data_IF_353871912775
#
_entry.id   IF_353871912775
#
_cell.length_a   1.000
_cell.length_b   1.000
_cell.length_c   1.000
_cell.angle_alpha   90.00
_cell.angle_beta   90.00
_cell.angle_gamma   90.00
#
_symmetry.space_group_name_H-M   'P 1'
#
loop_
_entity.id
_entity.type
_entity.pdbx_description
1 polymer ?
#
# COMPACT_ATOMS: atom_id res chain seq x y z
N UNK A 1 15.65 9.78 -14.48
CA UNK A 1 14.68 10.01 -13.79
C UNK A 1 13.08 10.35 -14.13
N UNK A 2 12.31 8.71 -14.30
CA UNK A 2 10.96 9.21 -14.40
C UNK A 2 10.03 9.70 -12.67
N UNK A 3 9.30 10.67 -13.35
CA UNK A 3 8.73 11.27 -11.94
C UNK A 3 6.82 9.95 -12.18
N UNK A 4 7.06 8.88 -11.54
CA UNK A 4 5.63 8.22 -11.68
C UNK A 4 4.87 9.03 -10.54
N UNK A 5 3.54 8.50 -10.68
CA UNK A 5 2.22 9.13 -10.39
C UNK A 5 2.12 8.67 -8.75
N UNK A 6 2.81 8.24 -8.35
CA UNK A 6 3.23 7.63 -6.66
C UNK A 6 3.76 8.44 -5.82
N UNK A 7 4.78 9.87 -6.30
CA UNK A 7 5.21 10.77 -5.89
C UNK A 7 4.22 11.83 -5.83
N UNK A 8 2.78 11.67 -6.24
CA UNK A 8 1.72 12.79 -6.01
C UNK A 8 1.51 12.45 -4.27
N UNK A 9 1.34 13.93 -3.42
CA UNK A 9 0.63 13.87 -2.15
C UNK A 9 -0.91 13.46 -2.11
N UNK A 10 -1.39 12.98 -3.41
CA UNK A 10 -3.05 12.74 -3.49
C UNK A 10 -3.60 11.67 -2.50
N UNK A 11 -2.94 10.57 -2.26
CA UNK A 11 -3.40 9.24 -2.12
C UNK A 11 -3.53 9.87 -0.14
N UNK A 12 -2.46 10.45 0.14
CA UNK A 12 -2.46 10.70 1.80
C UNK A 12 -3.22 11.68 1.77
N UNK A 13 -3.45 12.58 1.04
CA UNK A 13 -4.47 13.68 1.17
C UNK A 13 -6.16 13.37 1.71
N UNK A 14 -6.47 12.39 0.58
CA UNK A 14 -7.44 11.97 0.12
C UNK A 14 -7.76 10.97 1.53
N UNK A 15 -6.89 10.25 1.74
CA UNK A 15 -7.33 9.66 3.57
C UNK A 15 -7.19 10.45 4.35
N UNK A 16 -6.40 11.81 5.08
CA UNK A 16 -6.49 12.39 5.40
C UNK A 16 -7.76 13.11 5.15
N UNK A 17 -8.12 13.61 4.59
CA UNK A 17 -9.60 14.03 4.34
C UNK A 17 -10.98 13.47 4.84
N UNK A 18 -10.63 12.14 4.66
CA UNK A 18 -11.90 11.22 4.52
C UNK A 18 -11.58 10.93 6.64
N UNK A 19 -10.77 11.19 6.96
CA UNK A 19 -10.29 11.04 8.74
C UNK A 19 -10.97 12.59 8.95
N UNK A 20 -10.67 13.41 8.54
CA UNK A 20 -11.32 14.67 8.99
C UNK A 20 -13.12 14.50 8.90
N UNK A 21 -13.41 13.90 7.77
CA UNK A 21 -14.48 14.11 7.36
C UNK A 21 -15.16 13.13 9.10
N UNK A 22 -14.71 12.09 8.88
CA UNK A 22 -15.39 10.26 9.64
C UNK A 22 -15.44 11.60 11.03
N UNK A 23 -14.64 12.28 11.67
CA UNK A 23 -14.33 12.83 13.38
C UNK A 23 -15.46 14.04 13.38
N UNK A 24 -15.84 13.50 14.50
CA UNK A 24 -17.22 14.47 14.89
C UNK A 24 -17.11 15.87 15.48
N UNK A 25 -17.05 16.82 14.35
CA UNK A 25 -16.44 17.92 14.80
C UNK A 25 -17.45 19.00 14.16
N UNK A 26 -17.27 20.26 14.15
CA UNK A 26 -17.93 21.75 13.34
C UNK A 26 -17.51 22.01 12.16
N UNK A 27 -18.80 22.18 11.47
CA UNK A 27 -18.67 22.11 9.43
C UNK A 27 -17.45 23.23 9.03
N UNK A 28 -17.41 24.25 9.93
CA UNK A 28 -15.94 25.29 9.67
C UNK A 28 -14.72 24.71 10.33
N UNK A 29 -14.77 23.57 11.52
CA UNK A 29 -13.58 22.97 11.91
C UNK A 29 -12.88 22.16 11.08
N UNK A 30 -13.83 21.09 10.63
CA UNK A 30 -13.83 20.19 9.10
C UNK A 30 -13.19 20.91 7.95
N UNK A 31 -13.54 22.22 7.81
CA UNK A 31 -12.85 22.56 6.50
C UNK A 31 -11.44 23.61 6.68
N UNK A 32 -11.05 24.00 8.18
CA UNK A 32 -9.71 24.50 8.70
C UNK A 32 -8.73 23.40 8.39
N UNK A 33 -9.46 22.12 8.89
CA UNK A 33 -8.63 20.52 9.11
C UNK A 33 -8.55 20.49 7.70
N UNK A 34 -9.28 20.29 6.66
CA UNK A 34 -8.96 19.69 5.39
C UNK A 34 -7.81 20.97 4.60
N UNK A 35 -7.92 22.39 4.39
CA UNK A 35 -7.19 22.98 4.48
C UNK A 35 -5.86 22.69 4.55
N UNK A 36 -5.55 22.71 6.05
CA UNK A 36 -4.38 22.35 6.95
C UNK A 36 -3.68 20.84 6.73
N UNK A 37 -5.01 20.21 6.08
CA UNK A 37 -3.93 18.64 5.36
C UNK A 37 -3.38 19.11 3.97
N UNK A 38 -4.09 19.18 3.31
CA UNK A 38 -4.03 19.71 2.03
C UNK A 38 -2.52 20.43 1.94
N UNK A 39 -2.13 21.42 1.88
CA UNK A 39 -1.52 22.74 2.38
C UNK A 39 -0.29 21.50 3.05
N UNK A 40 -0.39 21.61 4.16
CA UNK A 40 0.89 20.83 5.12
C UNK A 40 1.63 19.82 4.15
N UNK A 41 0.57 18.20 3.88
CA UNK A 41 1.08 17.23 3.33
C UNK A 41 1.83 17.54 1.85
N UNK A 42 1.26 18.82 0.93
CA UNK A 42 1.83 18.89 -0.41
C UNK A 42 3.24 19.55 -0.20
N UNK A 43 3.44 20.32 1.23
CA UNK A 43 4.78 20.79 1.37
C UNK A 43 5.53 19.94 1.42
N UNK A 44 5.02 18.90 2.67
CA UNK A 44 6.22 17.92 2.55
C UNK A 44 6.61 17.19 1.67
N UNK A 45 5.11 16.58 1.12
CA UNK A 45 5.55 15.94 -0.54
C UNK A 45 6.48 16.51 -1.10
N UNK A 46 6.24 17.73 -0.99
CA UNK A 46 7.49 18.66 -2.06
C UNK A 46 9.00 18.33 -1.31
N UNK A 47 9.53 17.87 -0.23
CA UNK A 47 10.44 17.91 0.83
C UNK A 47 10.83 16.51 0.54
N UNK A 48 9.53 15.81 0.02
CA UNK A 48 9.94 14.42 0.11
C UNK A 48 10.61 13.99 -1.23
N UNK A 49 10.00 14.93 -2.70
CA UNK A 49 10.50 14.81 -4.00
C UNK A 49 11.98 15.41 -4.16
N UNK A 50 12.04 16.62 -3.25
CA UNK A 50 13.36 17.15 -3.57
C UNK A 50 14.70 16.32 -3.01
N UNK A 51 14.31 15.54 -1.63
CA UNK A 51 15.35 14.82 -0.84
C UNK A 51 15.34 13.50 -1.76
N UNK A 52 14.38 12.83 -2.48
CA UNK A 52 14.14 11.82 -3.16
C UNK A 52 15.05 11.67 -4.73
N UNK A 53 15.38 13.42 -5.34
CA UNK A 53 15.97 13.58 -5.83
C UNK A 53 17.16 13.33 -5.80
N UNK A 54 18.04 14.30 -4.23
CA UNK A 54 19.28 14.00 -4.33
C UNK A 54 19.88 12.72 -3.63
N UNK A 55 18.88 12.21 -3.42
CA UNK A 55 19.17 10.64 -2.85
C UNK A 55 19.44 9.94 -4.68
N UNK A 56 18.48 10.01 -5.08
CA UNK A 56 18.73 9.21 -6.50
C UNK A 56 19.96 9.96 -7.33
N UNK A 57 20.26 10.75 -7.20
CA UNK A 57 21.34 10.98 -7.88
C UNK A 57 22.69 10.96 -7.22
N UNK A 58 23.52 10.49 -6.03
CA UNK A 58 24.12 10.46 -5.63
C UNK A 58 24.38 9.26 -4.81
N UNK A 59 22.92 8.41 -4.24
CA UNK A 59 22.74 7.10 -4.10
C UNK A 59 21.55 6.19 -4.66
N UNK A 60 21.99 6.28 -6.22
CA UNK A 60 20.89 5.36 -6.63
C UNK A 60 20.34 4.04 -6.06
N UNK A 61 21.30 3.33 -5.40
CA UNK A 61 20.94 1.82 -4.70
C UNK A 61 20.18 2.45 -3.16
N UNK A 62 20.25 3.26 -2.70
CA UNK A 62 19.26 3.82 -1.83
C UNK A 62 17.83 5.00 -1.73
N UNK A 63 17.91 5.12 -3.02
CA UNK A 63 16.45 5.61 -3.45
C UNK A 63 15.36 4.87 -2.96
N UNK A 64 15.06 3.57 -3.49
CA UNK A 64 13.86 2.78 -3.16
C UNK A 64 13.63 2.46 -1.47
N UNK A 65 14.93 2.34 -1.08
CA UNK A 65 14.53 2.59 0.82
C UNK A 65 14.01 3.63 1.63
N UNK A 66 15.01 4.68 0.71
CA UNK A 66 14.61 5.86 1.06
C UNK A 66 12.54 6.40 0.70
N UNK A 67 12.49 6.07 -0.61
CA UNK A 67 10.92 6.20 -0.81
C UNK A 67 10.34 5.40 -0.30
N UNK A 68 10.29 4.07 -0.11
CA UNK A 68 9.07 3.25 0.22
C UNK A 68 9.41 2.67 1.66
N UNK A 69 9.93 2.73 2.24
CA UNK A 69 10.40 3.02 4.13
C UNK A 69 10.42 4.35 4.38
N UNK A 70 11.45 5.00 4.29
CA UNK A 70 11.41 6.08 4.96
C UNK A 70 10.44 7.55 4.76
N UNK A 71 10.38 7.49 3.75
CA UNK A 71 9.56 8.45 3.76
C UNK A 71 8.04 8.48 3.25
N UNK A 72 7.60 7.23 2.95
CA UNK A 72 6.43 6.33 3.34
C UNK A 72 6.04 6.46 4.92
N UNK A 73 6.79 6.12 5.45
CA UNK A 73 6.69 5.75 7.32
C UNK A 73 6.96 7.55 7.62
N UNK A 74 7.42 8.19 7.15
CA UNK A 74 7.40 9.58 7.90
C UNK A 74 6.20 10.51 7.12
N UNK A 75 5.51 10.06 6.31
CA UNK A 75 4.41 10.41 5.70
C UNK A 75 3.31 10.09 6.53
N UNK A 76 3.00 8.91 6.82
CA UNK A 76 2.31 8.21 7.94
C UNK A 76 2.40 9.33 8.59
N UNK A 77 3.34 9.56 9.53
CA UNK A 77 3.63 9.88 10.43
C UNK A 77 2.84 11.22 10.72
N UNK A 78 3.57 12.05 9.98
CA UNK A 78 3.25 13.24 9.36
C UNK A 78 1.53 13.83 9.69
N UNK A 79 1.30 12.80 8.39
CA UNK A 79 -0.24 12.63 8.68
C UNK A 79 -1.18 12.76 9.69
N UNK A 80 -1.05 11.48 10.43
CA UNK A 80 -1.31 11.22 12.16
C UNK A 80 -1.01 12.61 12.37
N UNK A 81 0.33 13.17 12.79
CA UNK A 81 0.22 14.52 13.57
C UNK A 81 -0.48 15.51 13.09
N UNK A 82 -0.72 16.29 11.98
CA UNK A 82 -1.35 17.17 11.45
C UNK A 82 -2.59 16.73 11.89
N UNK A 83 -3.26 15.52 11.51
CA UNK A 83 -4.44 15.31 12.32
C UNK A 83 -4.32 15.23 13.21
N UNK A 84 -3.75 15.31 14.26
CA UNK A 84 -3.72 14.94 15.72
C UNK A 84 -3.67 16.74 15.91
N UNK A 85 -2.95 17.73 15.27
CA UNK A 85 -2.77 18.90 16.18
C UNK A 85 -4.09 19.41 15.40
N UNK A 86 -4.76 19.24 14.41
CA UNK A 86 -5.93 19.73 14.28
C UNK A 86 -7.20 19.56 15.43
N UNK A 87 -7.32 18.22 15.41
CA UNK A 87 -8.24 17.60 16.27
C UNK A 87 -8.22 17.82 17.73
N UNK A 88 -7.08 18.34 18.39
CA UNK A 88 -6.71 18.90 19.61
C UNK A 88 -6.36 20.29 19.51
N UNK A 89 -6.63 21.30 19.85
CA UNK A 89 -5.61 22.63 20.39
C UNK A 89 -4.43 22.57 21.12
N UNK A 90 -4.39 21.30 22.24
CA UNK A 90 -3.52 20.88 23.27
C UNK A 90 -3.02 19.63 22.85
N UNK A 91 -1.88 19.85 22.40
CA UNK A 91 -0.88 18.65 22.01
C UNK A 91 -0.78 17.59 22.56
N UNK A 92 -0.58 17.71 24.40
CA UNK A 92 -0.45 17.05 25.31
C UNK A 92 -1.43 16.09 25.79
N UNK A 93 -2.55 16.58 25.63
CA UNK A 93 -3.87 15.80 26.20
C UNK A 93 -3.90 14.56 24.99
N UNK A 94 -3.72 14.62 23.98
CA UNK A 94 -3.88 14.00 22.59
C UNK A 94 -1.96 13.00 22.70
N UNK A 95 -1.45 13.24 22.69
CA UNK A 95 0.25 12.34 22.50
C UNK A 95 0.00 11.41 23.93
N UNK A 96 -0.23 11.81 25.05
CA UNK A 96 0.05 10.95 26.14
C UNK A 96 -1.36 9.57 26.55
N UNK A 97 -2.21 9.50 25.50
CA UNK A 97 -3.18 8.64 25.11
C UNK A 97 -3.08 7.59 23.59
N UNK A 98 -2.48 8.76 23.20
CA UNK A 98 -1.74 8.14 21.17
C UNK A 98 -0.30 7.18 21.43
N UNK A 99 0.73 7.79 22.38
CA UNK A 99 1.37 6.96 22.88
C UNK A 99 1.26 5.68 23.57
N UNK A 100 0.21 5.74 24.70
CA UNK A 100 -0.32 4.46 25.10
C UNK A 100 -1.22 3.89 24.52
N UNK A 101 -1.62 4.00 23.72
CA UNK A 101 -2.59 3.08 22.63
C UNK A 101 -1.66 1.98 21.79
N UNK A 102 -3.04 1.04 21.46
CA UNK A 102 -2.34 0.07 19.88
C UNK A 102 -2.25 0.46 18.99
N UNK A 103 -2.65 1.88 18.49
CA UNK A 103 -2.18 2.66 17.48
C UNK A 103 -0.56 2.65 17.28
N UNK A 104 0.24 3.34 18.61
CA UNK A 104 2.07 3.14 17.97
C UNK A 104 2.59 1.76 18.12
N UNK A 105 1.54 0.71 18.75
CA UNK A 105 1.87 -1.20 19.00
C UNK A 105 1.99 -1.15 17.24
N UNK A 106 1.27 -0.93 16.47
CA UNK A 106 0.25 -1.18 15.37
C UNK A 106 1.95 -0.65 14.23
N UNK A 107 1.89 0.94 14.99
CA UNK A 107 2.48 1.18 14.09
C UNK A 107 4.37 0.86 14.11
N UNK A 108 4.88 0.60 15.38
CA UNK A 108 5.90 -0.43 15.84
C UNK A 108 6.16 -1.59 14.61
N UNK A 109 5.11 -2.60 15.17
CA UNK A 109 5.11 -3.97 14.39
C UNK A 109 5.24 -3.65 12.78
N UNK A 110 4.32 -2.56 12.29
CA UNK A 110 4.51 -2.11 10.94
C UNK A 110 5.71 -1.74 10.70
N UNK A 111 6.47 -1.12 11.00
CA UNK A 111 7.81 -0.32 10.45
C UNK A 111 8.87 -2.00 10.83
N UNK A 112 8.24 -2.61 11.72
CA UNK A 112 9.26 -4.27 11.83
C UNK A 112 8.82 -4.77 10.66
N UNK A 113 7.85 -4.97 10.44
CA UNK A 113 7.30 -5.89 8.72
C UNK A 113 7.63 -5.39 7.96
N UNK A 114 7.61 -4.09 7.70
CA UNK A 114 8.22 -3.65 5.76
C UNK A 114 9.80 -3.43 6.30
N UNK A 115 10.31 -3.65 7.41
CA UNK A 115 11.90 -3.74 7.54
C UNK A 115 12.27 -5.23 6.89
N UNK A 116 11.38 -6.21 7.87
CA UNK A 116 11.34 -7.64 7.13
C UNK A 116 11.14 -8.00 6.01
N UNK A 117 10.12 -7.06 5.49
CA UNK A 117 9.42 -7.37 3.90
C UNK A 117 10.61 -7.18 3.19
N UNK A 118 11.43 -6.27 3.22
CA UNK A 118 12.32 -5.42 2.45
C UNK A 118 13.24 -7.10 2.06
N UNK A 119 13.62 -7.74 3.56
CA UNK A 119 14.14 -8.86 3.60
C UNK A 119 13.90 -9.73 2.17
N UNK A 120 12.31 -10.00 2.45
CA UNK A 120 11.56 -11.24 2.21
C UNK A 120 10.83 -11.16 0.76
N UNK A 121 11.10 -10.19 -0.12
CA UNK A 121 10.69 -9.67 -0.72
C UNK A 121 10.91 -10.08 -1.94
N UNK A 122 11.84 -10.19 -2.35
CA UNK A 122 12.71 -10.69 -3.64
C UNK A 122 12.35 -12.42 -3.78
N UNK A 123 12.25 -13.28 -2.58
CA UNK A 123 11.70 -14.28 -2.27
C UNK A 123 10.09 -14.45 -2.28
N UNK A 124 9.52 -13.93 -1.68
CA UNK A 124 7.88 -13.72 -2.31
C UNK A 124 7.63 -13.44 -3.77
N UNK A 125 8.27 -12.85 -4.70
CA UNK A 125 8.00 -12.51 -5.53
C UNK A 125 8.05 -13.29 -6.93
N UNK A 126 9.33 -14.17 -6.28
CA UNK A 126 9.98 -15.53 -7.28
C UNK A 126 8.76 -16.49 -6.95
N UNK A 127 8.17 -16.24 -6.03
CA UNK A 127 7.60 -17.51 -5.16
C UNK A 127 6.29 -17.18 -6.12
N UNK A 128 5.26 -16.04 -5.93
CA UNK A 128 4.59 -15.95 -6.63
C UNK A 128 4.18 -15.96 -7.87
N UNK A 129 5.63 -15.38 -8.86
CA UNK A 129 5.47 -15.08 -10.43
C UNK A 129 5.65 -16.94 -10.60
N UNK A 130 6.30 -17.58 -10.01
CA UNK A 130 6.43 -19.10 -10.09
C UNK A 130 5.00 -19.56 -10.40
N UNK A 131 3.87 -19.23 -8.86
CA UNK A 131 2.77 -19.85 -9.14
C UNK A 131 1.87 -19.46 -9.90
N UNK A 132 1.73 -18.11 -10.13
CA UNK A 132 1.25 -17.52 -11.40
C UNK A 132 1.72 -18.26 -12.50
N UNK A 133 2.73 -18.18 -13.01
CA UNK A 133 3.36 -18.77 -14.44
C UNK A 133 2.97 -19.95 -15.15
N UNK A 134 2.04 -20.69 -13.92
CA UNK A 134 1.42 -22.17 -14.90
C UNK A 134 0.01 -21.45 -15.56
N UNK A 135 -0.34 -20.68 -15.38
CA UNK A 135 -1.52 -19.95 -15.62
C UNK A 135 -1.45 -18.85 -16.63
N UNK A 136 -0.02 -18.42 -17.15
CA UNK A 136 -0.06 -17.52 -18.61
C UNK A 136 -0.19 -17.53 -19.58
N UNK A 137 -0.81 -16.80 -20.38
CA UNK A 137 -0.91 -17.26 -21.88
C UNK A 137 0.26 -17.48 -22.44
N UNK A 138 0.35 -18.77 -23.33
CA UNK A 138 1.35 -19.32 -24.08
C UNK A 138 1.89 -17.78 -24.82
N UNK A 139 1.38 -17.02 -25.40
CA UNK A 139 2.73 -15.75 -25.63
C UNK A 139 2.76 -14.70 -24.92
N UNK A 140 2.89 -14.74 -23.09
CA UNK A 140 3.64 -13.72 -22.47
C UNK A 140 4.35 -14.14 -21.90
N UNK A 141 4.99 -13.41 -21.65
CA UNK A 141 6.98 -13.19 -21.04
C UNK A 141 6.48 -12.75 -18.98
N UNK A 142 6.67 -13.42 -18.40
CA UNK A 142 6.46 -12.34 -16.85
C UNK A 142 8.32 -12.56 -16.72
N UNK A 143 9.19 -10.92 -16.64
CA UNK A 143 9.93 -10.80 -15.96
C UNK A 143 9.89 -9.92 -15.18
N UNK A 144 11.04 -10.34 -13.95
CA UNK A 144 11.13 -10.12 -12.32
C UNK A 144 12.18 -9.16 -12.44
N UNK A 145 12.14 -7.44 -12.90
CA UNK A 145 13.32 -7.22 -12.54
C UNK A 145 12.97 -6.08 -11.27
N UNK A 146 13.89 -5.27 -10.89
CA UNK A 146 14.10 -4.70 -9.65
C UNK A 146 13.05 -4.23 -9.18
N UNK A 147 12.15 -5.04 -8.32
CA UNK A 147 10.89 -4.56 -7.94
C UNK A 147 9.76 -4.63 -8.66
N UNK A 148 9.59 -4.87 -9.69
CA UNK A 148 8.37 -4.45 -10.73
C UNK A 148 8.69 -5.95 -11.63
N UNK A 149 6.80 -6.28 -11.71
CA UNK A 149 6.41 -7.45 -12.46
C UNK A 149 6.59 -7.05 -13.74
N UNK A 150 7.44 -7.49 -14.82
CA UNK A 150 7.13 -6.72 -16.58
C UNK A 150 6.47 -7.85 -16.98
N UNK A 151 5.10 -7.67 -17.90
CA UNK A 151 4.37 -8.40 -18.67
C UNK A 151 4.41 -8.21 -19.87
N UNK A 152 5.01 -8.70 -20.81
CA UNK A 152 5.36 -8.56 -22.27
C UNK A 152 4.67 -9.38 -23.20
N UNK A 153 3.85 -9.27 -24.63
CA UNK A 153 3.92 -10.44 -25.40
C UNK A 153 5.37 -11.30 -26.10
N UNK A 154 5.53 -12.37 -25.85
CA UNK A 154 6.87 -12.79 -27.10
C UNK A 154 6.92 -11.88 -28.29
N UNK A 155 5.85 -11.82 -28.93
CA UNK A 155 6.08 -11.17 -30.40
C UNK A 155 6.40 -10.04 -30.23
N UNK A 156 5.94 -9.24 -28.96
CA UNK A 156 6.34 -7.86 -29.01
C UNK A 156 7.86 -7.24 -28.42
N UNK A 157 8.96 -8.45 -28.71
CA UNK A 157 10.05 -8.57 -28.42
C UNK A 157 10.95 -8.08 -29.71
N UNK A 158 9.96 -8.80 -30.78
CA UNK A 158 11.14 -8.11 -31.87
C UNK A 158 10.19 -7.01 -32.61
N UNK A 159 9.39 -6.63 -32.36
CA UNK A 159 8.78 -5.44 -32.62
C UNK A 159 8.62 -4.37 -31.07
N UNK A 160 8.96 -3.49 -31.56
CA UNK A 160 9.30 -2.23 -30.42
C UNK A 160 7.84 -1.07 -30.26
N UNK A 161 7.20 -1.84 -30.44
CA UNK A 161 5.32 -1.10 -30.33
C UNK A 161 4.64 -1.63 -29.92
N UNK A 162 4.90 -2.49 -28.49
CA UNK A 162 4.41 -2.42 -27.27
C UNK A 162 4.43 -2.02 -25.96
N UNK A 163 3.95 -1.52 -25.22
CA UNK A 163 4.43 -0.99 -24.21
C UNK A 163 4.43 -1.65 -22.83
N UNK A 164 5.08 -2.39 -22.26
CA UNK A 164 5.56 -3.19 -21.26
C UNK A 164 4.34 -3.06 -19.93
N UNK A 165 3.68 -3.80 -19.79
CA UNK A 165 2.76 -3.85 -18.38
C UNK A 165 3.85 -3.74 -17.26
N UNK A 166 3.91 -2.72 -16.36
CA UNK A 166 4.83 -2.69 -14.81
C UNK A 166 3.57 -2.61 -14.26
N UNK A 167 3.85 -3.73 -13.28
CA UNK A 167 3.35 -3.79 -11.82
C UNK A 167 4.50 -3.75 -10.79
N UNK A 168 4.13 -2.84 -9.50
CA UNK A 168 5.01 -2.80 -8.38
C UNK A 168 4.93 -3.95 -7.33
N UNK A 169 6.15 -4.67 -6.91
CA UNK A 169 6.01 -5.39 -6.60
C UNK A 169 6.18 -5.66 -4.85
N UNK A 170 6.05 -4.25 -4.25
CA UNK A 170 6.01 -3.55 -2.91
C UNK A 170 4.35 -3.73 -2.54
N UNK A 171 3.35 -3.18 -3.81
CA UNK A 171 1.96 -3.53 -3.41
C UNK A 171 1.81 -5.00 -3.11
N UNK A 172 2.38 -6.07 -3.56
CA UNK A 172 1.70 -7.29 -3.45
C UNK A 172 2.07 -7.25 -1.50
N UNK A 173 3.38 -6.94 -1.08
CA UNK A 173 4.08 -6.84 0.21
C UNK A 173 3.20 -6.53 1.65
N UNK A 174 2.66 -4.74 1.32
CA UNK A 174 1.88 -4.18 1.60
C UNK A 174 0.74 -4.96 2.87
N UNK A 175 -0.20 -5.51 1.69
CA UNK A 175 -1.73 -6.36 2.56
C UNK A 175 -0.71 -7.52 3.96
N UNK A 176 0.08 -8.01 3.77
CA UNK A 176 0.60 -8.72 4.53
C UNK A 176 1.07 -8.24 5.68
N UNK A 177 2.05 -7.21 5.30
CA UNK A 177 2.81 -6.60 6.37
C UNK A 177 1.78 -5.79 8.14
N UNK A 178 0.44 -5.11 7.03
CA UNK A 178 -0.53 -4.54 7.67
C UNK A 178 -1.54 -5.07 8.84
N UNK A 179 -1.51 -6.61 7.34
CA UNK A 179 -2.25 -7.49 8.51
C UNK A 179 -2.03 -8.17 9.81
N UNK A 180 -0.41 -8.59 9.60
CA UNK A 180 0.21 -8.48 10.92
C UNK A 180 0.77 -7.83 11.86
N UNK A 181 0.16 -6.69 11.28
CA UNK A 181 1.09 -5.38 12.76
C UNK A 181 -0.51 -5.33 13.40
N UNK A 182 -1.71 -5.69 12.94
CA UNK A 182 -2.88 -5.96 13.27
C UNK A 182 -3.15 -6.84 14.10
N UNK A 183 -2.81 -7.91 14.00
CA UNK A 183 -3.64 -9.19 14.09
C UNK A 183 -2.09 -9.45 15.09
N UNK A 184 -0.87 -8.86 15.21
CA UNK A 184 0.22 -9.22 16.38
C UNK A 184 -0.64 -8.27 17.65
N UNK A 185 -0.79 -6.64 17.34
CA UNK A 185 -1.47 -5.83 18.20
C UNK A 185 -2.68 -6.59 19.29
N UNK A 186 -3.28 -7.14 18.61
CA UNK A 186 -4.46 -7.75 19.59
C UNK A 186 -4.59 -8.36 20.52
N UNK A 187 -4.64 -7.81 21.68
CA UNK A 187 -4.33 -8.11 22.78
C UNK A 187 -5.66 -8.77 23.24
N UNK A 188 -6.44 -9.17 22.81
CA UNK A 188 -7.67 -9.92 23.40
C UNK A 188 -7.58 -11.72 23.14
N UNK A 189 -6.79 -12.19 22.12
CA UNK A 189 -6.94 -13.38 22.02
C UNK A 189 -5.00 -13.96 22.16
N UNK A 190 -5.51 -16.01 22.08
CA UNK A 190 -4.57 -16.41 22.67
C UNK A 190 -3.24 -16.21 21.54
N UNK A 191 -2.22 -16.68 21.35
CA UNK A 191 -1.29 -16.62 20.83
C UNK A 191 -1.40 -17.94 19.49
N UNK A 192 -2.01 -18.68 19.65
CA UNK A 192 -2.59 -19.96 18.89
C UNK A 192 -3.91 -18.88 17.75
N UNK A 193 -4.37 -18.47 18.13
CA UNK A 193 -5.52 -17.98 17.54
C UNK A 193 -4.78 -16.71 16.45
N UNK A 194 -4.33 -15.79 17.04
CA UNK A 194 -3.33 -14.98 16.14
C UNK A 194 -2.84 -15.70 15.44
N UNK A 195 -2.09 -16.89 15.13
CA UNK A 195 -1.20 -17.26 14.41
C UNK A 195 -2.42 -18.28 13.86
N UNK A 196 -3.33 -18.87 13.55
CA UNK A 196 -4.55 -19.19 12.93
C UNK A 196 -4.98 -17.80 11.91
N UNK A 197 -5.34 -17.20 12.51
CA UNK A 197 -6.05 -15.67 12.04
C UNK A 197 -4.59 -15.28 10.88
N UNK A 198 -4.12 -15.21 11.76
CA UNK A 198 -2.05 -14.81 10.31
C UNK A 198 -2.25 -16.00 9.26
N UNK A 199 -2.31 -17.08 9.34
CA UNK A 199 -2.11 -18.22 8.29
C UNK A 199 -2.94 -18.02 7.49
N UNK A 200 -4.11 -18.14 7.60
CA UNK A 200 -5.84 -17.75 7.19
C UNK A 200 -5.73 -16.63 5.77
N UNK A 201 -5.57 -15.10 7.14
CA UNK A 201 -5.76 -14.11 6.29
C UNK A 201 -4.05 -13.89 4.66
N UNK A 202 -3.15 -14.24 5.23
CA UNK A 202 -1.80 -14.20 4.48
C UNK A 202 -2.34 -15.47 3.24
N UNK A 203 -2.99 -16.65 3.24
CA UNK A 203 -3.12 -17.52 2.24
C UNK A 203 -4.09 -16.88 1.61
N UNK A 204 -5.06 -15.88 2.07
CA UNK A 204 -6.37 -15.66 1.53
C UNK A 204 -5.46 -14.47 0.50
N UNK A 205 -5.27 -13.46 1.29
CA UNK A 205 -3.88 -12.58 0.43
C UNK A 205 -3.13 -13.04 -0.66
N UNK A 206 -2.55 -14.16 -0.42
CA UNK A 206 -1.42 -15.21 -1.41
C UNK A 206 -2.69 -15.36 -2.87
N UNK A 207 -3.90 -15.43 -2.41
CA UNK A 207 -4.80 -16.31 -3.53
C UNK A 207 -5.10 -15.13 -4.33
N UNK A 208 -5.19 -14.25 -3.38
CA UNK A 208 -5.61 -12.69 -4.27
C UNK A 208 -4.87 -12.50 -5.19
N UNK A 209 -4.01 -12.04 -4.89
CA UNK A 209 -2.63 -11.60 -5.22
C UNK A 209 -1.97 -12.50 -6.47
N UNK A 210 -2.49 -13.86 -6.64
CA UNK A 210 -1.76 -14.32 -7.58
C UNK A 210 -3.10 -14.77 -8.98
N UNK A 211 -3.42 -14.33 -8.23
CA UNK A 211 -4.80 -14.22 -9.31
C UNK A 211 -5.11 -13.20 -9.62
N UNK A 212 -4.82 -12.22 -9.56
CA UNK A 212 -4.29 -10.88 -10.01
C UNK A 212 -3.91 -10.75 -11.28
N UNK A 213 -2.49 -10.74 -10.78
CA UNK A 213 -1.39 -11.34 -11.32
C UNK A 213 -1.43 -12.10 -12.78
N UNK A 214 -2.40 -13.12 -12.56
CA UNK A 214 -2.79 -14.31 -13.86
C UNK A 214 -3.63 -12.84 -14.68
N UNK A 215 -4.93 -12.62 -13.47
CA UNK A 215 -5.88 -12.13 -14.41
C UNK A 215 -5.19 -10.67 -14.74
N UNK A 216 -3.97 -9.76 -14.78
CA UNK A 216 -3.01 -9.31 -15.38
C UNK A 216 -2.83 -9.66 -16.52
N UNK A 217 -2.28 -10.45 -16.37
CA UNK A 217 -1.76 -11.28 -18.02
C UNK A 217 -2.62 -11.17 -19.21
N UNK A 218 -3.68 -11.93 -18.34
CA UNK A 218 -5.00 -12.25 -19.59
C UNK A 218 -5.27 -11.10 -20.45
N UNK A 219 -5.57 -9.94 -19.03
CA UNK A 219 -5.89 -8.77 -19.56
C UNK A 219 -5.12 -8.12 -20.26
N UNK A 220 -3.82 -8.35 -20.56
CA UNK A 220 -2.68 -7.65 -20.77
C UNK A 220 -2.60 -8.13 -22.58
N UNK A 221 -2.65 -9.29 -22.74
CA UNK A 221 -3.12 -9.94 -23.80
C UNK A 221 -3.91 -9.75 -24.86
N UNK A 222 -5.43 -9.63 -24.31
CA UNK A 222 -6.70 -9.14 -24.97
C UNK A 222 -6.73 -7.91 -25.18
N UNK A 223 -5.75 -6.99 -24.76
CA UNK A 223 -5.89 -5.61 -25.09
C UNK A 223 -4.95 -4.94 -26.24
N UNK A 224 -3.76 -6.03 -26.33
CA UNK A 224 -2.49 -6.16 -27.05
C UNK A 224 -3.11 -6.40 -28.66
N UNK A 225 -3.70 -7.75 -28.31
CA UNK A 225 -4.93 -8.40 -29.76
C UNK A 225 -5.53 -7.27 -30.38
N UNK A 226 -6.41 -6.66 -29.23
CA UNK A 226 -7.45 -5.47 -29.85
C UNK A 226 -7.37 -4.57 -30.55
N UNK A 227 -5.61 -4.28 -30.14
CA UNK A 227 -4.98 -2.51 -30.47
C UNK A 227 -5.80 -1.63 -29.65
N UNK A 228 -6.41 -2.39 -28.75
CA UNK A 228 -7.57 -1.26 -28.13
C UNK A 228 -7.44 -1.41 -26.46
N UNK A 229 -7.43 -0.04 -25.74
CA UNK A 229 -7.27 -0.25 -24.23
C UNK A 229 -8.17 -0.14 -24.09
N UNK A 230 -8.94 -1.44 -23.87
CA UNK A 230 -10.63 -1.46 -22.82
C UNK A 230 -10.66 -1.16 -21.71
N UNK A 231 -11.54 0.16 -21.73
CA UNK A 231 -12.18 0.63 -20.28
C UNK A 231 -11.87 0.10 -19.08
N UNK A 232 -11.78 -1.39 -19.08
CA UNK A 232 -11.63 -2.59 -17.95
C UNK A 232 -10.20 -2.30 -18.09
N UNK A 233 -9.39 -2.63 -18.87
CA UNK A 233 -8.18 -2.86 -18.85
C UNK A 233 -6.98 -1.93 -17.96
N UNK A 234 -7.95 -0.13 -18.23
CA UNK A 234 -7.67 1.08 -17.62
C UNK A 234 -8.50 0.89 -16.22
N UNK A 235 -9.25 0.56 -16.07
CA UNK A 235 -10.23 0.78 -14.58
C UNK A 235 -9.20 -0.58 -13.37
N UNK A 236 -8.68 -1.80 -14.48
CA UNK A 236 -7.96 -3.19 -13.39
C UNK A 236 -6.81 -2.12 -13.20
N UNK A 237 -6.01 -1.53 -13.70
CA UNK A 237 -4.81 -0.77 -13.21
C UNK A 237 -4.69 0.13 -12.23
N UNK A 238 -5.81 0.88 -12.56
CA UNK A 238 -6.12 2.26 -11.66
C UNK A 238 -6.91 1.67 -10.15
N UNK A 239 -7.47 -0.03 -10.13
CA UNK A 239 -8.24 -0.46 -9.11
C UNK A 239 -6.92 -1.51 -8.34
N UNK A 240 -6.01 -1.60 -9.10
CA UNK A 240 -4.93 -2.77 -8.46
C UNK A 240 -4.35 -2.17 -7.16
N UNK A 241 -3.76 -0.67 -7.09
CA UNK A 241 -3.45 -0.05 -5.67
C UNK A 241 -4.47 -0.27 -4.77
N UNK A 242 -5.50 0.44 -4.79
CA UNK A 242 -6.80 0.41 -4.11
C UNK A 242 -7.15 -1.11 -3.39
N UNK A 243 -7.10 -1.96 -4.20
CA UNK A 243 -7.31 -3.34 -3.78
C UNK A 243 -6.51 -4.05 -3.01
N UNK A 244 -5.31 -3.55 -3.36
CA UNK A 244 -3.75 -4.52 -2.51
C UNK A 244 -3.63 -3.59 -1.62
N UNK A 245 -3.72 -2.97 -1.53
CA UNK A 245 -3.49 -1.57 -0.25
C UNK A 245 -4.56 -0.90 0.76
N UNK A 246 -5.22 -0.50 -0.31
CA UNK A 246 -6.27 0.29 0.51
C UNK A 246 -7.33 -0.68 1.03
N UNK A 247 -7.81 -2.08 0.48
CA UNK A 247 -8.91 -2.68 1.39
C UNK A 247 -8.57 -3.49 1.92
N UNK A 248 -6.98 -3.99 2.34
CA UNK A 248 -6.73 -4.82 3.54
C UNK A 248 -6.61 -3.73 4.59
N UNK A 249 -6.19 -3.05 4.57
CA UNK A 249 -6.14 -1.90 5.82
C UNK A 249 -7.83 -1.04 5.75
N UNK A 250 -8.60 -1.29 5.36
CA UNK A 250 -10.22 -0.76 5.50
C UNK A 250 -10.66 -2.08 6.24
N UNK A 251 -10.89 -3.33 5.65
CA UNK A 251 -11.16 -4.23 6.26
C UNK A 251 -10.44 -4.67 7.65
N UNK A 252 -9.46 -3.94 7.88
CA UNK A 252 -8.70 -4.43 9.40
C UNK A 252 -8.98 -3.71 10.22
N UNK A 253 -9.29 -2.20 9.65
CA UNK A 253 -9.51 -1.29 10.05
C UNK A 253 -10.67 -1.02 10.96
N UNK A 254 -12.11 -1.89 9.84
CA UNK A 254 -13.14 -2.18 10.08
C UNK A 254 -13.60 -3.63 11.31
N UNK A 255 -12.63 -3.99 11.13
CA UNK A 255 -12.49 -5.14 11.92
C UNK A 255 -12.17 -4.92 13.57
N UNK A 256 -10.63 -4.25 13.55
CA UNK A 256 -11.17 -3.38 14.80
C UNK A 256 -11.49 -2.41 15.63
N UNK A 257 -12.17 -1.52 14.33
CA UNK A 257 -13.78 -0.38 15.11
C UNK A 257 -15.00 -0.74 15.27
N UNK A 258 -15.66 -2.60 14.60
CA UNK A 258 -16.37 -3.05 15.02
C UNK A 258 -16.70 -3.80 16.29
N UNK A 259 -17.41 -3.45 17.36
CA UNK A 259 -17.48 -3.86 18.47
C UNK A 259 -18.11 -5.46 17.76
N UNK A 260 -17.65 -6.13 17.86
CA UNK A 260 -17.98 -7.65 17.89
C UNK A 260 -18.57 -8.12 19.64
N UNK A 261 -19.81 -7.34 19.73
CA UNK A 261 -20.09 -7.75 20.83
C UNK A 261 -20.74 -9.19 20.98
N UNK A 262 -20.12 -9.47 21.61
CA UNK A 262 -20.49 -10.70 22.36
C UNK A 262 -21.52 -11.61 22.19
N UNK A 263 -20.88 -13.09 22.41
CA UNK A 263 -21.65 -14.16 22.78
C UNK A 263 -20.35 -14.96 24.01
N UNK A 264 -20.50 -14.42 25.07
CA UNK A 264 -20.21 -15.15 26.00
C UNK A 264 -21.83 -15.83 26.45
N UNK A 265 -21.54 -17.09 26.05
CA UNK A 265 -22.93 -18.02 26.21
C UNK A 265 -21.84 -18.96 26.49
#
# INVERSE_FOLDING_TARGET
MRIVSECTALTPTMVFISAVIAFPSSRLAKLKGILLGIVGLNIINLIRVVSLYYIGTHMPNQMEFAHIVMWQTLMILIAIGLWSLWASSKINLIIRPFLSSQIVLVLIWATIGFALWYLFANTYTLFIGRLAWEYFPNNVILSVTEHHFIIVLKNAINNSQSPPMQLLIHNFGFGLVITSAIILCTNKDSWKLRFISLCCVWLFLFFIQTGLLITAAHTYKSAMTEAKITLGFTIFIKSLHFIVTVLPIMLSALWLIAPFQRRQS
#
